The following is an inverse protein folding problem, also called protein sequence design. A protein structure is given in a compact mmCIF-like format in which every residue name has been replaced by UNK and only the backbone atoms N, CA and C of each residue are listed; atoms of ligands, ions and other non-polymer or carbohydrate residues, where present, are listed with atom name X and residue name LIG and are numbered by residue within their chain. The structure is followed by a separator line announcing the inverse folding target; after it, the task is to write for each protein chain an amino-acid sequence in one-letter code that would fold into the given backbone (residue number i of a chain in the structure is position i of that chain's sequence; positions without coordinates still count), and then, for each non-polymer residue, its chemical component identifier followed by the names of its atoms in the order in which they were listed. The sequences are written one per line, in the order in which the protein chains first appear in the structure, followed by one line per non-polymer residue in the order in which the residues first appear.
data_IF_648026747615
#
_entry.id   IF_648026747615
#
_cell.length_a   1.000
_cell.length_b   1.000
_cell.length_c   1.000
_cell.angle_alpha   90.00
_cell.angle_beta   90.00
_cell.angle_gamma   90.00
#
_symmetry.space_group_name_H-M   'P 1'
#
loop_
_entity.id
_entity.type
_entity.pdbx_description
1 polymer ?
#
# COMPACT_ATOMS: atom_id res chain seq x y z
N UNK A 1 -5.60 -15.95 -2.66
CA UNK A 1 -5.61 -17.04 -1.62
C UNK A 1 -7.03 -16.67 -0.78
N UNK A 2 -8.38 -16.60 -0.82
CA UNK A 2 -9.37 -16.83 -0.31
C UNK A 2 -8.70 -16.64 1.61
N UNK A 3 -9.19 -15.79 2.60
CA UNK A 3 -9.21 -15.68 3.57
C UNK A 3 -10.40 -15.16 4.36
N UNK A 4 -10.32 -15.91 5.66
CA UNK A 4 -11.89 -15.73 6.68
C UNK A 4 -11.06 -15.53 8.49
N UNK A 5 -11.19 -14.51 8.47
CA UNK A 5 -10.84 -14.54 10.46
C UNK A 5 -12.34 -14.91 11.30
N UNK A 6 -11.85 -15.39 12.40
CA UNK A 6 -12.56 -15.83 13.47
C UNK A 6 -12.12 -15.21 14.99
N UNK A 7 -13.11 -14.64 15.40
CA UNK A 7 -13.03 -14.17 17.12
C UNK A 7 -13.75 -15.04 18.28
N UNK A 8 -12.98 -15.81 19.04
CA UNK A 8 -13.25 -16.75 19.55
C UNK A 8 -13.49 -16.05 21.20
N UNK A 9 -14.20 -15.63 21.49
CA UNK A 9 -14.54 -15.24 23.44
C UNK A 9 -13.85 -16.45 24.41
N UNK A 10 -12.81 -16.49 25.19
CA UNK A 10 -12.88 -17.11 26.03
C UNK A 10 -11.83 -16.78 27.17
N UNK A 11 -11.97 -17.10 28.35
CA UNK A 11 -10.96 -16.34 29.64
C UNK A 11 -9.34 -17.62 29.44
N UNK A 12 -9.40 -18.28 28.67
CA UNK A 12 -7.67 -19.27 28.22
C UNK A 12 -7.46 -19.06 26.97
N UNK A 13 -7.49 -18.79 26.16
CA UNK A 13 -6.99 -18.56 24.79
C UNK A 13 -5.86 -19.66 24.49
N UNK A 14 -4.77 -18.94 25.69
CA UNK A 14 -3.36 -19.75 25.27
C UNK A 14 -3.64 -21.27 25.69
N UNK A 15 -4.28 -21.55 26.41
CA UNK A 15 -4.82 -23.05 26.90
C UNK A 15 -4.98 -23.91 25.69
N UNK A 16 -6.20 -23.50 25.29
CA UNK A 16 -7.38 -23.42 23.55
C UNK A 16 -6.22 -23.47 22.91
N UNK A 17 -5.61 -22.20 22.32
CA UNK A 17 -4.18 -22.67 21.22
C UNK A 17 -3.23 -23.78 21.36
N UNK A 18 -2.76 -24.03 22.45
CA UNK A 18 -1.72 -24.72 22.74
C UNK A 18 -2.46 -26.23 22.53
N UNK A 19 -3.52 -26.46 23.10
CA UNK A 19 -4.11 -27.75 23.03
C UNK A 19 -4.53 -28.06 21.83
N UNK A 20 -5.08 -27.61 20.75
CA UNK A 20 -5.21 -27.41 19.57
C UNK A 20 -4.08 -27.83 18.52
N UNK A 21 -3.13 -27.12 18.96
CA UNK A 21 -1.59 -27.28 18.12
C UNK A 21 -0.89 -28.68 18.69
N UNK A 22 -1.18 -29.01 19.85
CA UNK A 22 -0.64 -30.12 20.41
C UNK A 22 -1.96 -31.50 19.47
N UNK A 23 -2.70 -31.47 19.66
CA UNK A 23 -3.66 -32.37 18.92
C UNK A 23 -3.82 -32.48 17.45
N UNK A 24 -3.37 -31.69 17.09
CA UNK A 24 -3.10 -31.48 15.07
C UNK A 24 -1.70 -32.15 15.07
N UNK A 25 -0.92 -31.91 15.81
CA UNK A 25 0.36 -32.24 15.22
C UNK A 25 0.74 -33.37 14.78
N UNK A 26 0.00 -34.70 15.52
CA UNK A 26 -0.15 -35.90 15.07
C UNK A 26 -0.57 -36.48 13.47
N UNK A 27 -1.19 -35.17 12.55
CA UNK A 27 -1.82 -35.28 11.49
C UNK A 27 -1.15 -34.42 10.61
N UNK A 28 -0.75 -33.37 11.10
CA UNK A 28 -0.22 -32.11 10.07
C UNK A 28 0.40 -31.56 10.67
N UNK A 29 1.55 -30.73 9.81
CA UNK A 29 2.47 -29.65 10.33
C UNK A 29 1.61 -28.57 11.45
N UNK A 30 2.34 -28.29 12.51
CA UNK A 30 2.03 -26.91 13.13
C UNK A 30 3.03 -26.73 14.25
N UNK A 31 2.90 -25.39 14.29
CA UNK A 31 4.20 -24.87 15.29
C UNK A 31 3.27 -23.79 16.42
N UNK A 32 3.64 -23.86 17.67
CA UNK A 32 3.54 -23.22 18.37
C UNK A 32 4.97 -22.00 18.84
N UNK A 33 4.58 -20.98 18.80
CA UNK A 33 5.69 -20.03 19.27
C UNK A 33 6.13 -19.81 20.93
N UNK A 34 6.80 -19.16 21.80
CA UNK A 34 6.69 -19.20 23.04
C UNK A 34 5.76 -18.04 23.60
N UNK A 35 5.50 -17.11 22.70
CA UNK A 35 4.46 -16.20 22.99
C UNK A 35 2.74 -16.75 23.04
N UNK A 36 2.64 -17.88 22.74
CA UNK A 36 1.28 -18.84 22.90
C UNK A 36 0.49 -18.22 21.39
N UNK A 37 1.24 -18.05 20.34
CA UNK A 37 0.59 -17.91 19.21
C UNK A 37 1.15 -19.08 18.13
N UNK A 38 0.01 -19.78 17.67
CA UNK A 38 0.28 -21.29 17.03
C UNK A 38 -0.19 -21.04 15.49
N UNK A 39 0.45 -22.40 14.78
CA UNK A 39 0.21 -22.27 12.90
C UNK A 39 -0.35 -23.67 13.10
N UNK A 40 -1.69 -24.17 12.27
CA UNK A 40 -2.14 -25.33 11.54
C UNK A 40 -1.76 -25.27 10.27
N UNK A 41 -0.90 -26.13 9.51
CA UNK A 41 -0.84 -25.95 8.11
C UNK A 41 -1.65 -27.81 7.41
N UNK A 42 -2.60 -26.89 7.08
CA UNK A 42 -3.31 -28.78 6.01
C UNK A 42 -3.27 -28.87 4.74
N UNK A 43 -3.34 -29.82 3.94
CA UNK A 43 -2.92 -29.95 2.60
C UNK A 43 -3.88 -29.22 1.90
N UNK A 44 -4.42 -28.60 2.24
CA UNK A 44 -6.02 -27.32 1.59
C UNK A 44 -5.67 -26.42 2.30
N UNK A 45 -5.14 -26.13 3.31
CA UNK A 45 -4.92 -24.34 3.32
C UNK A 45 -4.47 -24.41 5.05
N UNK A 46 -4.43 -23.41 5.74
CA UNK A 46 -3.36 -22.85 6.68
C UNK A 46 -4.47 -21.93 8.44
N UNK A 47 -4.62 -22.11 8.84
CA UNK A 47 -4.88 -21.46 9.36
C UNK A 47 -4.10 -20.98 11.01
N UNK A 48 -3.83 -19.56 11.26
CA UNK A 48 -3.01 -18.45 12.48
C UNK A 48 -3.70 -18.35 13.30
N UNK A 49 -3.31 -19.07 14.84
CA UNK A 49 -3.82 -18.44 15.87
C UNK A 49 -3.21 -17.47 16.81
N UNK A 50 -4.07 -16.49 16.84
CA UNK A 50 -3.20 -15.53 18.16
C UNK A 50 -3.93 -15.57 19.15
N UNK A 51 -3.32 -15.27 20.39
CA UNK A 51 -3.83 -15.33 21.92
C UNK A 51 -4.26 -13.70 22.02
N UNK A 52 -5.37 -13.40 22.29
CA UNK A 52 -5.74 -11.73 22.46
C UNK A 52 -6.39 -11.66 24.30
N UNK A 53 -6.75 -10.42 24.56
CA UNK A 53 -6.91 -10.29 26.28
C UNK A 53 -8.53 -10.79 25.61
N UNK A 54 -8.38 -12.29 26.23
CA UNK A 54 -9.80 -12.61 26.46
C UNK A 54 -10.83 -13.08 24.76
N UNK A 55 -10.01 -13.34 23.97
CA UNK A 55 -10.16 -13.85 22.90
C UNK A 55 -9.17 -14.79 21.97
N UNK A 56 -9.28 -15.45 21.49
CA UNK A 56 -8.62 -16.22 20.22
C UNK A 56 -9.12 -15.76 18.98
N UNK A 57 -7.83 -15.22 18.37
CA UNK A 57 -7.95 -14.70 16.75
C UNK A 57 -7.74 -15.78 16.05
N UNK A 58 -8.21 -15.94 15.30
CA UNK A 58 -8.42 -17.12 14.25
C UNK A 58 -7.82 -16.71 12.65
N UNK A 59 -7.24 -17.23 11.93
CA UNK A 59 -6.89 -16.28 10.40
C UNK A 59 -6.89 -17.54 9.87
N UNK A 60 -7.91 -18.26 9.11
CA UNK A 60 -8.00 -19.03 7.95
C UNK A 60 -7.32 -18.91 6.31
N UNK A 61 -6.44 -19.38 5.72
CA UNK A 61 -6.18 -18.98 4.23
C UNK A 61 -6.08 -20.22 3.52
N UNK A 62 -6.15 -20.42 2.49
CA UNK A 62 -6.28 -21.39 1.73
C UNK A 62 -6.34 -21.58 0.02
N UNK A 63 -5.68 -21.95 -0.91
CA UNK A 63 -5.82 -21.61 -1.96
C UNK A 63 -6.86 -21.55 -3.23
N UNK A 64 -8.11 -22.15 -2.43
CA UNK A 64 -9.04 -21.92 -3.23
C UNK A 64 -10.47 -21.65 -1.68
N UNK A 65 -11.46 -21.34 -2.75
CA UNK A 65 -13.00 -21.12 -1.18
C UNK A 65 -12.86 -22.05 -0.72
N UNK A 66 -13.10 -23.51 -1.59
CA UNK A 66 -12.84 -25.40 -0.65
C UNK A 66 -12.59 -25.55 0.37
N UNK A 67 -10.98 -25.16 -0.39
CA UNK A 67 -10.10 -25.20 0.40
C UNK A 67 -10.07 -24.24 2.28
N UNK A 68 -10.17 -23.29 1.79
CA UNK A 68 -10.93 -22.18 3.25
C UNK A 68 -12.22 -22.68 4.13
N UNK A 69 -13.18 -23.00 3.18
CA UNK A 69 -13.91 -23.94 3.99
C UNK A 69 -13.58 -24.90 4.76
N UNK A 70 -12.86 -25.72 4.44
CA UNK A 70 -12.53 -27.30 4.84
C UNK A 70 -11.92 -26.96 6.17
N UNK A 71 -10.85 -25.79 6.20
CA UNK A 71 -9.87 -25.07 6.90
C UNK A 71 -11.01 -24.51 8.15
N UNK A 72 -11.62 -23.76 8.21
CA UNK A 72 -12.69 -23.46 9.08
C UNK A 72 -13.38 -24.13 9.47
N UNK A 73 -13.89 -25.23 8.73
CA UNK A 73 -14.36 -26.72 9.47
C UNK A 73 -13.67 -27.38 10.82
N UNK A 74 -12.74 -27.97 10.06
CA UNK A 74 -11.59 -28.56 10.67
C UNK A 74 -11.21 -27.66 12.40
N UNK A 75 -11.17 -26.18 11.91
CA UNK A 75 -10.56 -25.68 12.74
C UNK A 75 -11.66 -25.66 13.89
N UNK A 76 -12.71 -25.42 13.57
CA UNK A 76 -14.15 -25.06 14.54
C UNK A 76 -14.55 -26.23 15.06
N UNK A 77 -14.30 -27.49 14.43
CA UNK A 77 -14.70 -28.68 14.74
C UNK A 77 -14.46 -29.61 16.40
N UNK A 78 -12.76 -28.66 16.01
CA UNK A 78 -11.55 -29.07 17.21
C UNK A 78 -11.58 -28.16 18.10
N UNK A 79 -11.74 -27.07 17.78
CA UNK A 79 -11.74 -25.79 19.26
C UNK A 79 -13.58 -26.16 20.37
N UNK A 80 -14.26 -26.10 19.39
CA UNK A 80 -15.21 -26.47 20.01
C UNK A 80 -15.26 -27.73 20.80
N UNK A 81 -14.81 -28.57 19.88
CA UNK A 81 -14.93 -29.71 20.84
C UNK A 81 -14.04 -29.98 22.02
N UNK A 82 -12.89 -29.03 21.99
CA UNK A 82 -12.17 -29.41 23.87
C UNK A 82 -12.79 -28.12 24.46
N UNK A 83 -14.02 -27.37 24.47
CA UNK A 83 -14.77 -26.35 24.81
C UNK A 83 -15.80 -27.29 26.01
N UNK A 84 -15.87 -28.30 25.73
CA UNK A 84 -16.90 -29.39 26.48
C UNK A 84 -17.95 -28.52 27.40
N UNK A 85 -17.21 -27.43 28.33
CA UNK A 85 -17.44 -26.62 29.51
C UNK A 85 -17.71 -25.46 29.42
N UNK A 86 -16.72 -24.96 28.26
CA UNK A 86 -16.81 -23.61 28.29
C UNK A 86 -17.40 -23.22 26.41
N UNK A 87 -18.58 -22.56 26.73
CA UNK A 87 -19.21 -22.76 25.44
C UNK A 87 -18.84 -21.65 24.20
N UNK A 88 -17.38 -22.33 23.68
CA UNK A 88 -17.04 -21.91 22.37
C UNK A 88 -17.92 -21.77 21.46
N UNK A 89 -18.08 -20.37 20.65
CA UNK A 89 -18.72 -19.95 19.39
C UNK A 89 -17.12 -19.46 18.45
N UNK A 90 -17.44 -20.25 17.02
CA UNK A 90 -16.57 -19.88 16.27
C UNK A 90 -17.26 -19.14 15.09
N UNK A 91 -17.12 -18.18 15.23
CA UNK A 91 -17.66 -17.32 13.90
C UNK A 91 -17.08 -16.83 12.69
N UNK A 92 -16.99 -17.05 11.71
CA UNK A 92 -16.14 -17.03 10.42
C UNK A 92 -16.93 -15.25 10.21
N UNK A 93 -15.99 -14.47 9.98
CA UNK A 93 -16.21 -13.28 8.61
C UNK A 93 -16.46 -14.38 7.21
N UNK A 94 -17.10 -14.02 6.24
CA UNK A 94 -17.23 -14.04 4.90
C UNK A 94 -15.87 -14.00 4.47
N UNK A 95 -15.79 -15.27 3.92
CA UNK A 95 -14.52 -15.51 3.24
C UNK A 95 -14.00 -14.16 2.05
N UNK A 96 -12.86 -13.64 2.01
CA UNK A 96 -12.63 -12.74 1.00
C UNK A 96 -11.38 -12.68 0.03
N UNK A 97 -11.93 -12.73 -1.21
CA UNK A 97 -10.62 -12.56 -1.68
C UNK A 97 -9.98 -10.77 -2.00
N UNK A 98 -8.47 -10.98 -2.29
CA UNK A 98 -8.07 -9.65 -2.37
C UNK A 98 -9.17 -8.65 -3.36
N UNK A 99 -9.54 -9.68 -4.08
CA UNK A 99 -10.54 -8.75 -5.02
C UNK A 99 -11.82 -8.31 -4.64
N UNK A 100 -12.23 -8.98 -3.11
CA UNK A 100 -13.08 -8.45 -2.49
C UNK A 100 -12.99 -7.52 -1.36
N UNK A 101 -11.26 -6.78 -1.37
CA UNK A 101 -10.74 -6.92 -0.22
C UNK A 101 -10.91 -4.94 -0.33
N UNK A 102 -12.55 -4.75 0.52
CA UNK A 102 -12.14 -3.17 1.20
C UNK A 102 -11.04 -2.44 2.12
N UNK A 103 -9.92 -2.09 1.52
CA UNK A 103 -8.95 -1.57 2.01
C UNK A 103 -9.73 -0.20 3.02
N UNK A 104 -10.57 0.20 2.74
CA UNK A 104 -11.11 1.46 3.78
C UNK A 104 -12.63 1.29 3.15
N UNK A 105 -13.67 1.45 3.86
CA UNK A 105 -14.72 1.68 3.68
C UNK A 105 -15.61 2.29 3.05
N UNK A 106 -16.31 2.44 1.60
CA UNK A 106 -16.45 3.99 1.76
C UNK A 106 -17.07 4.99 1.88
N UNK A 107 -17.47 4.82 2.88
CA UNK A 107 -18.32 5.98 3.80
C UNK A 107 -17.35 6.93 4.16
N UNK A 108 -16.16 6.18 4.93
CA UNK A 108 -14.73 6.31 5.42
C UNK A 108 -14.55 7.27 4.31
N UNK A 109 -13.97 6.76 3.11
CA UNK A 109 -13.68 7.64 1.69
C UNK A 109 -14.10 8.78 1.75
N UNK A 110 -15.59 8.87 1.55
CA UNK A 110 -16.24 9.92 1.16
C UNK A 110 -16.06 11.28 2.04
N UNK A 111 -15.97 10.50 3.46
CA UNK A 111 -15.97 11.45 4.89
C UNK A 111 -14.62 12.43 4.38
N UNK A 112 -13.29 11.03 4.44
CA UNK A 112 -11.86 11.81 4.30
C UNK A 112 -11.70 12.58 3.25
N UNK A 113 -12.22 13.00 2.35
CA UNK A 113 -12.67 13.65 1.32
C UNK A 113 -13.00 15.34 1.39
N UNK A 114 -14.31 14.63 2.07
CA UNK A 114 -15.07 15.94 2.32
C UNK A 114 -14.63 16.91 3.29
N UNK A 115 -13.94 16.24 4.41
CA UNK A 115 -12.91 16.99 5.49
C UNK A 115 -11.57 17.42 5.02
N UNK A 116 -11.45 17.32 4.03
CA UNK A 116 -9.75 17.55 3.31
C UNK A 116 -10.08 19.29 2.50
N UNK A 117 -9.03 19.92 2.43
CA UNK A 117 -9.04 21.37 2.13
C UNK A 117 -9.73 20.91 0.38
N UNK A 118 -10.90 22.18 -0.29
CA UNK A 118 -11.41 21.29 -1.25
C UNK A 118 -10.60 21.61 -2.69
N UNK A 119 -10.89 21.07 -3.71
CA UNK A 119 -10.26 21.22 -4.77
C UNK A 119 -10.49 22.52 -5.35
N UNK A 120 -9.67 23.52 -6.16
CA UNK A 120 -9.99 24.12 -6.72
C UNK A 120 -10.33 24.52 -8.25
N UNK A 121 -10.94 25.21 -9.26
CA UNK A 121 -11.92 25.58 -10.18
C UNK A 121 -10.38 24.37 -11.42
N UNK A 122 -9.39 24.71 -11.20
CA UNK A 122 -8.55 24.06 -11.89
C UNK A 122 -7.99 22.59 -11.64
N UNK A 123 -8.19 22.07 -10.28
CA UNK A 123 -7.89 20.52 -10.50
C UNK A 123 -9.22 19.84 -10.11
N UNK A 124 -10.10 20.84 -10.25
CA UNK A 124 -11.68 20.09 -10.88
C UNK A 124 -11.75 19.84 -12.32
N UNK A 125 -11.31 21.37 -13.26
CA UNK A 125 -11.41 20.46 -14.68
C UNK A 125 -9.88 20.13 -15.21
N UNK A 126 -8.99 19.79 -14.19
CA UNK A 126 -8.10 18.84 -14.79
C UNK A 126 -8.48 17.66 -14.81
N UNK A 127 -8.96 17.16 -13.47
CA UNK A 127 -9.98 15.53 -13.20
C UNK A 127 -10.74 15.51 -14.44
N UNK A 128 -11.75 16.68 -14.88
CA UNK A 128 -12.69 16.58 -15.69
C UNK A 128 -12.29 15.62 -17.15
N UNK A 129 -10.84 16.94 -17.78
CA UNK A 129 -10.24 16.82 -18.67
C UNK A 129 -9.35 15.40 -18.71
N UNK A 130 -9.00 14.74 -17.48
CA UNK A 130 -8.30 13.48 -17.38
C UNK A 130 -9.64 12.54 -17.88
N UNK A 131 -10.51 12.88 -17.49
CA UNK A 131 -11.34 11.38 -17.70
C UNK A 131 -12.09 11.50 -18.78
N UNK A 132 -12.06 12.67 -19.82
CA UNK A 132 -12.50 12.75 -20.87
C UNK A 132 -11.40 12.18 -22.03
N UNK A 133 -10.01 12.58 -21.85
CA UNK A 133 -8.91 12.00 -22.52
C UNK A 133 -8.67 10.62 -22.41
N UNK A 134 -8.93 10.39 -20.96
CA UNK A 134 -8.52 8.76 -20.80
C UNK A 134 -9.21 8.10 -20.53
N UNK A 135 -10.54 7.92 -20.81
CA UNK A 135 -11.43 7.20 -20.04
C UNK A 135 -11.47 5.96 -18.73
N UNK A 136 -10.95 4.84 -19.46
CA UNK A 136 -10.82 3.92 -17.84
C UNK A 136 -9.86 4.02 -17.69
N UNK A 137 -8.77 4.64 -18.34
CA UNK A 137 -7.14 5.11 -17.31
C UNK A 137 -7.57 6.21 -16.45
N UNK A 138 -8.39 6.88 -16.20
CA UNK A 138 -8.66 7.72 -15.41
C UNK A 138 -9.01 7.55 -13.62
N UNK A 139 -9.02 6.19 -13.68
CA UNK A 139 -8.79 5.51 -12.38
C UNK A 139 -7.33 5.72 -11.55
N UNK A 140 -6.09 6.20 -12.45
CA UNK A 140 -4.95 6.16 -12.20
C UNK A 140 -4.37 7.26 -11.76
N UNK A 141 -5.21 8.67 -11.69
CA UNK A 141 -5.07 9.83 -11.49
C UNK A 141 -5.24 9.59 -9.78
N UNK A 142 -3.84 10.51 -8.51
CA UNK A 142 -4.20 10.47 -7.03
C UNK A 142 -5.91 11.12 -7.22
N UNK A 143 -5.75 10.72 -5.87
CA UNK A 143 -6.94 11.16 -5.88
C UNK A 143 -7.00 12.92 -4.52
N UNK A 144 -7.98 14.01 -4.61
CA UNK A 144 -7.62 14.88 -3.96
C UNK A 144 -7.35 15.22 -2.86
N UNK A 145 -7.57 14.44 -1.74
CA UNK A 145 -7.33 14.50 -0.33
C UNK A 145 -5.35 13.69 -0.94
N UNK A 146 -5.10 13.14 -1.45
CA UNK A 146 -3.51 12.48 -1.63
C UNK A 146 -3.01 13.41 -2.20
N UNK A 147 -3.47 14.40 -3.16
CA UNK A 147 -2.85 15.39 -3.94
C UNK A 147 -2.63 16.82 -2.86
N UNK A 148 -3.61 16.90 -2.04
CA UNK A 148 -2.96 17.62 -0.52
C UNK A 148 -2.31 17.52 0.48
N UNK A 149 -2.13 16.08 1.08
CA UNK A 149 -1.17 15.45 1.29
C UNK A 149 -0.05 15.68 0.64
N UNK A 150 -0.11 15.05 -0.44
CA UNK A 150 1.79 15.77 -1.19
C UNK A 150 2.39 16.61 -1.08
N UNK A 151 1.47 17.89 -1.24
CA UNK A 151 1.22 19.39 -1.23
C UNK A 151 1.11 19.26 0.20
N UNK A 152 0.98 19.56 1.53
CA UNK A 152 1.83 19.38 2.85
C UNK A 152 3.08 18.95 2.98
N UNK A 153 3.63 17.74 2.55
CA UNK A 153 5.34 17.23 2.57
C UNK A 153 6.27 17.76 2.15
N UNK A 154 5.61 18.58 0.97
CA UNK A 154 6.63 19.59 0.44
C UNK A 154 6.50 20.72 0.95
N UNK A 155 5.77 20.90 1.42
CA UNK A 155 5.92 22.50 2.06
C UNK A 155 6.75 22.34 3.71
N UNK A 156 6.48 20.84 4.03
CA UNK A 156 6.44 20.61 5.50
C UNK A 156 8.34 20.14 5.40
N UNK A 157 8.69 19.68 4.25
CA UNK A 157 9.84 19.25 3.72
C UNK A 157 10.90 20.66 3.76
N UNK A 158 10.39 21.05 3.27
CA UNK A 158 10.97 22.80 2.75
C UNK A 158 11.59 22.64 1.23
N UNK A 159 10.90 21.42 0.34
CA UNK A 159 12.04 21.04 -0.82
C UNK A 159 12.10 22.15 -1.73
N UNK A 160 13.33 22.35 -2.29
CA UNK A 160 13.27 22.80 -3.50
C UNK A 160 13.76 21.82 -4.77
N UNK A 161 13.96 20.78 -4.36
CA UNK A 161 14.55 19.46 -5.69
C UNK A 161 13.65 18.53 -4.95
N UNK A 162 12.55 18.78 -6.53
CA UNK A 162 11.45 17.30 -5.81
C UNK A 162 11.94 16.12 -7.36
N UNK A 163 11.41 15.10 -7.15
CA UNK A 163 11.18 14.24 -8.37
C UNK A 163 9.56 13.62 -7.90
N UNK A 164 9.56 13.46 -9.58
CA UNK A 164 7.94 12.45 -9.45
C UNK A 164 8.50 11.58 -10.54
N UNK A 165 7.70 10.48 -10.08
CA UNK A 165 8.14 9.03 -11.33
C UNK A 165 6.84 8.42 -11.55
N UNK A 166 5.92 8.91 -12.82
CA UNK A 166 4.60 8.94 -12.76
C UNK A 166 4.06 10.47 -12.60
N UNK A 167 3.55 10.82 -14.34
CA UNK A 167 3.03 12.16 -13.98
C UNK A 167 1.55 11.66 -14.41
N UNK A 168 1.16 11.14 -15.28
CA UNK A 168 0.23 11.15 -16.16
C UNK A 168 -0.78 11.44 -16.61
N UNK A 169 -1.82 12.66 -16.01
CA UNK A 169 -2.08 13.91 -16.99
C UNK A 169 -1.78 14.65 -15.74
N UNK A 170 -0.50 14.65 -14.98
CA UNK A 170 0.12 15.87 -13.95
C UNK A 170 -0.98 16.43 -12.78
N UNK A 171 -2.04 15.81 -12.15
CA UNK A 171 -2.61 16.58 -11.00
C UNK A 171 -1.83 16.26 -9.69
N UNK A 172 -0.86 15.37 -9.30
CA UNK A 172 0.32 15.26 -8.44
C UNK A 172 1.37 15.70 -8.62
N UNK A 173 1.75 16.59 -10.08
CA UNK A 173 2.81 17.16 -10.31
C UNK A 173 1.94 18.57 -9.77
N UNK A 174 0.87 19.26 -10.07
CA UNK A 174 0.50 20.40 -10.08
C UNK A 174 0.52 20.73 -8.77
N UNK A 175 0.53 20.08 -7.79
CA UNK A 175 0.03 20.00 -6.23
C UNK A 175 1.57 19.65 -5.71
N UNK A 176 2.53 18.81 -6.09
CA UNK A 176 3.68 19.26 -5.89
C UNK A 176 4.17 20.43 -6.14
N UNK A 177 4.24 20.87 -7.62
CA UNK A 177 4.99 22.28 -8.06
C UNK A 177 4.39 23.33 -7.43
N UNK A 178 2.90 23.71 -7.27
CA UNK A 178 2.45 24.34 -6.33
C UNK A 178 2.86 24.77 -5.07
N UNK A 179 3.52 24.08 -4.25
CA UNK A 179 4.02 24.10 -2.89
C UNK A 179 5.91 24.01 -3.02
N UNK A 180 6.49 24.09 -4.05
CA UNK A 180 7.30 24.03 -4.42
C UNK A 180 7.27 25.95 -4.05
N UNK A 181 8.70 26.41 -3.88
CA UNK A 181 9.32 27.72 -3.68
C UNK A 181 9.32 27.94 -5.15
N UNK A 182 9.08 29.44 -5.68
CA UNK A 182 9.58 30.14 -7.06
C UNK A 182 10.72 29.58 -7.41
N UNK A 183 11.44 29.28 -6.90
CA UNK A 183 13.10 28.76 -7.45
C UNK A 183 13.55 27.68 -7.02
N UNK A 184 12.21 26.76 -6.73
CA UNK A 184 12.19 24.95 -6.48
C UNK A 184 12.09 24.35 -8.21
N UNK A 185 12.56 23.24 -8.32
CA UNK A 185 12.37 22.53 -9.10
C UNK A 185 11.71 21.45 -8.98
N UNK A 186 10.57 20.53 -9.68
CA UNK A 186 9.95 19.67 -9.96
C UNK A 186 10.56 18.71 -11.74
N UNK A 187 11.58 17.85 -11.29
CA UNK A 187 11.63 16.59 -12.52
C UNK A 187 10.81 15.58 -12.13
N UNK A 188 10.04 16.06 -13.32
CA UNK A 188 8.60 15.17 -13.56
C UNK A 188 8.90 14.10 -14.84
N UNK A 189 9.08 12.84 -14.58
CA UNK A 189 9.41 11.45 -15.15
C UNK A 189 7.83 10.71 -16.03
N UNK A 190 7.97 10.44 -17.53
CA UNK A 190 6.83 9.70 -17.99
C UNK A 190 6.99 9.37 -19.06
N UNK A 191 6.69 8.27 -19.57
CA UNK A 191 6.87 7.58 -21.22
C UNK A 191 5.79 7.86 -22.10
N UNK A 192 4.23 9.01 -21.56
CA UNK A 192 3.27 9.22 -21.98
C UNK A 192 3.45 10.67 -22.70
N UNK A 193 3.80 11.02 -23.62
CA UNK A 193 3.47 12.20 -24.12
C UNK A 193 2.00 12.48 -24.13
N UNK A 194 1.61 11.88 -24.69
CA UNK A 194 -0.19 12.11 -24.73
C UNK A 194 -0.42 12.56 -23.53
N UNK A 195 -0.56 12.05 -22.56
CA UNK A 195 -0.94 12.33 -21.62
C UNK A 195 -0.31 13.49 -20.81
N UNK A 196 0.65 13.51 -20.54
CA UNK A 196 1.72 14.44 -20.39
C UNK A 196 1.32 15.93 -21.24
N UNK A 197 0.86 15.71 -22.63
CA UNK A 197 0.41 17.31 -23.25
C UNK A 197 -0.62 18.20 -21.55
N UNK A 198 -1.52 16.91 -21.70
CA UNK A 198 -2.70 16.86 -20.40
C UNK A 198 -2.04 18.04 -19.44
N UNK A 199 -1.12 17.69 -18.79
CA UNK A 199 -0.82 17.95 -17.70
C UNK A 199 0.12 19.64 -17.75
N UNK A 200 0.81 19.19 -19.07
CA UNK A 200 1.57 20.99 -19.23
C UNK A 200 0.64 21.81 -19.51
N UNK A 201 -0.44 21.80 -20.23
CA UNK A 201 -1.51 22.68 -20.28
C UNK A 201 -2.01 23.22 -19.09
N UNK A 202 -2.24 22.29 -18.02
CA UNK A 202 -2.81 22.57 -16.40
C UNK A 202 -1.87 23.26 -15.65
N UNK A 203 -0.46 23.04 -15.54
CA UNK A 203 0.65 23.38 -15.76
C UNK A 203 0.67 25.19 -15.85
N UNK A 204 0.80 25.37 -17.40
CA UNK A 204 0.98 26.60 -17.86
C UNK A 204 -0.38 27.62 -17.39
N UNK A 205 -1.41 27.12 -17.36
CA UNK A 205 -2.76 27.94 -16.33
C UNK A 205 -2.42 28.19 -15.01
N UNK A 206 -1.86 26.91 -14.41
CA UNK A 206 -1.38 27.45 -12.78
C UNK A 206 -0.22 28.23 -12.74
N UNK A 207 0.25 28.79 -13.85
CA UNK A 207 1.64 29.43 -13.54
C UNK A 207 3.14 29.15 -12.65
N UNK A 208 2.77 27.70 -12.87
CA UNK A 208 4.35 26.57 -12.11
C UNK A 208 4.66 25.49 -13.89
N UNK A 209 4.85 25.94 -15.10
CA UNK A 209 5.43 25.46 -15.92
C UNK A 209 6.70 25.74 -15.66
N UNK A 210 7.07 27.08 -15.10
CA UNK A 210 8.86 27.27 -15.49
C UNK A 210 9.65 26.41 -14.26
N UNK A 211 8.70 25.68 -13.55
CA UNK A 211 9.53 24.85 -12.49
C UNK A 211 9.55 23.41 -12.49
N UNK A 212 8.51 22.92 -13.66
CA UNK A 212 8.73 21.51 -14.26
C UNK A 212 9.19 21.29 -15.25
N UNK A 213 10.75 20.26 -14.68
CA UNK A 213 11.45 19.71 -16.19
C UNK A 213 10.98 18.36 -16.03
N UNK A 214 9.96 18.37 -17.87
CA UNK A 214 9.15 17.04 -17.73
C UNK A 214 9.97 16.18 -18.70
N UNK A 215 10.50 15.12 -18.71
CA UNK A 215 11.07 14.14 -19.23
C UNK A 215 10.53 12.86 -19.70
N UNK A 216 10.49 12.36 -20.69
CA UNK A 216 9.53 11.76 -21.53
C UNK A 216 10.58 10.48 -21.71
N UNK A 217 10.95 9.84 -21.37
CA UNK A 217 11.64 8.89 -20.89
C UNK A 217 10.78 7.80 -19.94
N UNK A 218 12.05 6.26 -19.94
CA UNK A 218 11.58 5.28 -19.14
C UNK A 218 12.63 6.07 -17.85
N UNK A 219 12.02 6.02 -16.39
CA UNK A 219 12.21 7.21 -15.30
C UNK A 219 13.18 6.52 -14.84
N UNK A 220 14.03 5.21 -14.63
CA UNK A 220 15.11 4.70 -14.34
C UNK A 220 16.28 5.33 -15.28
N UNK A 221 16.07 5.50 -16.32
CA UNK A 221 17.25 6.03 -17.56
C UNK A 221 17.21 7.21 -16.91
N UNK A 222 16.10 8.09 -16.35
CA UNK A 222 16.53 9.75 -16.25
C UNK A 222 16.97 9.79 -14.18
N UNK A 223 16.61 8.85 -13.78
CA UNK A 223 17.18 9.71 -12.39
C UNK A 223 18.79 8.39 -12.67
N UNK A 224 19.13 7.72 -13.12
CA UNK A 224 20.65 6.95 -13.18
C UNK A 224 21.50 8.10 -14.34
N UNK A 225 20.94 8.87 -14.95
CA UNK A 225 21.24 9.83 -15.94
C UNK A 225 21.49 11.36 -14.79
N UNK A 226 20.82 11.33 -13.92
CA UNK A 226 21.35 12.78 -12.92
C UNK A 226 22.58 12.31 -12.38
N UNK A 227 23.31 13.76 -12.32
CA UNK A 227 24.69 13.80 -11.89
C UNK A 227 24.84 13.09 -10.34
N UNK A 228 25.97 12.94 -9.89
CA UNK A 228 25.88 11.50 -8.97
C UNK A 228 25.64 12.60 -7.71
N UNK A 229 26.27 14.05 -7.93
CA UNK A 229 26.08 15.02 -6.53
C UNK A 229 24.51 15.29 -6.69
N UNK A 230 23.58 15.14 -7.19
CA UNK A 230 22.59 15.48 -7.41
C UNK A 230 21.83 15.46 -6.04
N UNK A 231 21.22 15.78 -5.41
CA UNK A 231 20.34 16.09 -4.11
C UNK A 231 19.15 16.10 -4.19
N UNK A 232 18.44 15.24 -4.02
CA UNK A 232 16.69 15.16 -3.93
C UNK A 232 15.97 15.43 -2.64
N UNK A 233 15.49 16.38 -2.41
CA UNK A 233 14.74 16.62 -1.07
C UNK A 233 13.26 15.89 -0.76
N UNK A 234 12.40 15.68 -1.97
CA UNK A 234 11.33 14.84 -1.91
C UNK A 234 11.31 14.09 -3.21
N UNK A 235 10.30 12.96 -3.45
CA UNK A 235 10.19 12.57 -3.99
C UNK A 235 8.58 11.55 -4.12
N UNK A 236 8.26 11.72 -5.00
CA UNK A 236 6.70 11.01 -5.20
C UNK A 236 7.15 9.79 -6.57
N UNK A 237 6.82 8.35 -5.85
CA UNK A 237 6.68 6.98 -6.68
C UNK A 237 5.26 6.80 -7.08
N UNK A 238 4.55 6.94 -8.19
CA UNK A 238 3.97 6.29 -8.54
C UNK A 238 3.37 6.00 -10.26
N UNK A 239 4.04 4.99 -10.65
CA UNK A 239 4.43 4.60 -12.12
C UNK A 239 4.11 2.90 -12.08
N UNK A 240 4.82 2.31 -13.27
CA UNK A 240 5.49 0.88 -13.14
C UNK A 240 5.19 0.34 -11.46
N UNK A 241 4.87 -0.63 -11.50
CA UNK A 241 5.19 -1.31 -9.81
C UNK A 241 5.96 -2.23 -9.91
N UNK A 242 6.90 -3.06 -11.40
CA UNK A 242 7.93 -3.48 -11.42
C UNK A 242 9.21 -2.91 -11.44
N UNK A 243 9.31 -2.02 -11.31
CA UNK A 243 10.24 -0.48 -11.43
C UNK A 243 10.52 0.22 -10.01
N UNK A 244 9.60 -0.10 -9.18
CA UNK A 244 9.95 0.68 -7.81
C UNK A 244 10.81 0.27 -6.93
N UNK A 245 11.05 -0.91 -6.97
CA UNK A 245 12.87 -1.16 -6.06
C UNK A 245 13.72 -0.49 -6.48
N UNK A 246 14.19 -0.03 -7.57
CA UNK A 246 14.96 0.35 -8.67
C UNK A 246 14.71 1.99 -8.07
N UNK A 247 13.40 2.17 -8.71
CA UNK A 247 13.60 3.76 -8.82
C UNK A 247 13.43 4.03 -7.41
N UNK A 248 12.97 3.66 -6.07
CA UNK A 248 13.71 3.41 -4.52
C UNK A 248 15.15 4.01 -4.23
N UNK A 249 15.87 2.55 -4.65
CA UNK A 249 17.94 2.89 -4.54
C UNK A 249 18.12 4.21 -5.55
N UNK A 250 17.24 4.57 -6.14
CA UNK A 250 18.23 5.29 -7.27
C UNK A 250 18.10 6.54 -6.58
N UNK A 251 16.75 6.91 -6.06
CA UNK A 251 16.12 7.78 -5.14
C UNK A 251 16.77 7.80 -3.87
N UNK A 252 16.40 6.66 -2.72
CA UNK A 252 16.81 6.89 -1.39
C UNK A 252 18.62 7.29 -1.18
N UNK A 253 19.55 6.73 -2.46
CA UNK A 253 21.22 7.12 -2.25
C UNK A 253 20.84 8.55 -2.56
N UNK A 254 19.98 9.01 -3.43
CA UNK A 254 20.45 10.90 -3.52
C UNK A 254 19.66 11.75 -2.67
N UNK A 255 19.35 11.16 -1.66
CA UNK A 255 17.96 11.59 -0.63
C UNK A 255 18.20 12.96 0.30
N UNK A 256 18.97 13.65 0.52
CA UNK A 256 19.92 14.04 1.35
C UNK A 256 18.94 13.66 3.07
N UNK A 257 20.37 13.69 4.31
CA UNK A 257 19.25 13.67 5.59
C UNK A 257 18.04 14.46 5.86
N UNK A 258 17.19 13.60 6.35
CA UNK A 258 15.57 14.40 6.60
C UNK A 258 14.66 14.33 4.89
N UNK A 259 15.40 14.13 3.93
CA UNK A 259 14.93 13.89 2.54
C UNK A 259 13.58 12.96 2.75
N UNK A 260 12.20 13.03 1.88
CA UNK A 260 11.41 12.63 2.12
C UNK A 260 11.26 11.28 0.70
N UNK A 261 11.03 10.06 0.35
CA UNK A 261 10.47 9.50 -0.78
C UNK A 261 9.07 8.84 0.11
N UNK A 262 7.92 8.67 -0.94
CA UNK A 262 6.07 8.55 -0.93
C UNK A 262 6.13 8.04 -2.14
N UNK A 263 5.71 6.81 -1.80
CA UNK A 263 5.56 5.73 -2.60
C UNK A 263 4.10 5.33 -2.51
N UNK A 264 3.09 5.30 -3.87
CA UNK A 264 1.97 4.89 -3.43
C UNK A 264 1.47 3.60 -4.42
N UNK A 265 -0.06 3.23 -3.44
CA UNK A 265 -0.24 2.03 -4.35
C UNK A 265 0.32 0.78 -3.31
N UNK A 266 1.03 0.96 -2.71
CA UNK A 266 1.81 -0.12 -2.34
C UNK A 266 0.79 -1.38 -1.02
N UNK A 267 -0.27 -1.21 -1.44
CA UNK A 267 -1.24 -2.29 -1.28
C UNK A 267 -1.55 -3.06 -2.01
N UNK A 268 -1.83 -2.69 -3.12
CA UNK A 268 -1.81 -2.75 -4.63
C UNK A 268 -3.22 -3.79 -4.61
N UNK A 269 -4.20 -2.90 -4.42
CA UNK A 269 -5.16 -3.76 -4.40
C UNK A 269 -5.64 -4.99 -2.80
N UNK A 270 -5.15 -5.26 -2.11
CA UNK A 270 -4.75 -6.19 -1.20
C UNK A 270 -4.23 -7.28 -1.91
N UNK A 271 -3.14 -6.97 -3.14
CA UNK A 271 -2.57 -8.28 -3.88
C UNK A 271 -1.28 -8.19 -3.30
N UNK A 272 -0.57 -7.80 -1.90
CA UNK A 272 0.62 -7.99 -1.13
C UNK A 272 0.11 -9.07 -0.26
N UNK A 273 -1.29 -8.84 0.05
CA UNK A 273 -1.33 -9.51 1.31
C UNK A 273 -2.08 -10.91 0.98
N UNK A 274 -1.86 -11.22 -0.54
CA UNK A 274 -2.61 -12.87 -1.17
C UNK A 274 -0.71 -13.26 -1.29
N UNK A 275 -0.97 -14.41 0.12
CA UNK A 275 0.66 -15.15 -0.45
C UNK A 275 0.69 -15.73 -1.74
N UNK A 276 -0.83 -16.48 -2.30
CA UNK A 276 -0.77 -17.28 -3.32
C UNK A 276 -0.91 -16.50 -4.76
N UNK A 277 -0.75 -15.32 -4.65
CA UNK A 277 -0.62 -13.97 -5.82
C UNK A 277 0.64 -13.93 -5.89
N UNK A 278 0.92 -15.13 -7.66
CA UNK A 278 2.23 -14.77 -8.22
C UNK A 278 2.53 -12.98 -9.28
N UNK A 279 1.90 -12.47 -9.37
CA UNK A 279 1.71 -11.66 -10.34
C UNK A 279 3.24 -11.23 -10.26
N UNK A 280 3.43 -10.08 -11.23
CA UNK A 280 5.35 -9.46 -11.34
C UNK A 280 5.05 -8.33 -9.86
N UNK A 281 4.04 -7.43 -10.52
CA UNK A 281 3.75 -6.72 -9.38
C UNK A 281 3.50 -6.53 -8.20
N UNK A 282 2.38 -7.66 -7.79
CA UNK A 282 2.71 -7.78 -6.25
C UNK A 282 3.76 -8.42 -6.22
N UNK A 283 4.48 -9.51 -6.67
CA UNK A 283 5.44 -9.86 -6.18
C UNK A 283 6.94 -8.66 -5.57
N UNK A 284 7.09 -7.92 -7.02
CA UNK A 284 7.58 -6.75 -6.70
C UNK A 284 7.74 -5.98 -5.89
N UNK A 285 5.87 -5.60 -5.32
CA UNK A 285 5.55 -4.50 -4.53
C UNK A 285 6.05 -5.26 -2.95
N UNK A 286 5.65 -6.58 -2.45
CA UNK A 286 6.32 -7.36 -1.26
C UNK A 286 7.65 -7.56 -1.08
N UNK A 287 8.46 -7.43 -1.78
CA UNK A 287 9.60 -7.54 -2.00
C UNK A 287 10.21 -6.13 -1.37
N UNK A 288 9.43 -4.58 -2.36
CA UNK A 288 9.99 -3.23 -1.54
C UNK A 288 9.42 -3.05 -0.04
N UNK A 289 8.23 -3.47 -0.16
CA UNK A 289 7.61 -3.40 1.27
C UNK A 289 8.53 -4.06 2.32
N UNK A 290 8.79 -5.29 2.18
CA UNK A 290 10.10 -5.88 3.26
C UNK A 290 11.54 -5.01 3.09
N UNK A 291 11.97 -4.74 1.78
CA UNK A 291 13.35 -3.98 1.55
C UNK A 291 12.90 -2.77 2.54
N UNK A 292 11.83 -1.65 2.31
CA UNK A 292 12.24 -0.89 3.20
C UNK A 292 11.84 -0.95 4.48
N UNK A 293 11.04 -2.13 5.10
CA UNK A 293 11.14 -2.35 6.41
C UNK A 293 12.57 -2.67 6.89
N UNK A 294 13.17 -3.15 6.77
CA UNK A 294 14.39 -4.11 6.77
C UNK A 294 15.75 -2.44 6.26
N UNK A 295 15.22 -1.23 5.90
CA UNK A 295 16.19 -0.62 4.76
C UNK A 295 16.82 0.78 6.28
N UNK A 296 17.72 0.36 7.21
CA UNK A 296 18.70 0.97 8.38
C UNK A 296 18.77 2.77 7.22
N UNK A 297 18.81 2.86 6.73
CA UNK A 297 18.99 4.19 5.44
C UNK A 297 17.61 5.03 6.15
N UNK A 298 16.25 4.69 6.42
CA UNK A 298 15.51 5.21 6.43
C UNK A 298 14.40 5.40 8.05
N UNK A 299 13.75 6.25 8.11
CA UNK A 299 12.67 5.68 8.65
C UNK A 299 11.14 5.77 8.36
N UNK A 300 10.42 4.38 7.61
CA UNK A 300 9.61 4.24 7.03
C UNK A 300 8.30 4.39 7.73
N UNK A 301 7.14 4.76 7.29
CA UNK A 301 5.80 4.63 7.83
C UNK A 301 4.95 3.89 6.43
N UNK A 302 3.65 3.18 6.86
CA UNK A 302 2.72 2.60 5.72
C UNK A 302 1.45 3.09 6.51
N UNK A 303 0.73 3.83 5.38
CA UNK A 303 -0.56 4.63 5.73
C UNK A 303 -1.43 3.96 5.12
N UNK A 304 -2.72 3.88 5.75
CA UNK A 304 -3.60 3.00 4.44
C UNK A 304 -4.30 4.70 4.14
N UNK A 305 -3.69 5.53 3.21
CA UNK A 305 -4.25 6.56 2.11
C UNK A 305 -4.64 5.87 0.60
N UNK A 306 -5.84 6.10 0.49
CA UNK A 306 -5.95 5.21 -0.53
C UNK A 306 -5.78 3.22 -0.39
N UNK A 307 -4.92 3.25 -1.81
CA UNK A 307 -4.37 1.92 -2.13
C UNK A 307 -3.14 1.66 -1.48
N UNK A 308 -3.05 2.64 -0.34
CA UNK A 308 -1.14 2.29 0.70
C UNK A 308 -0.75 3.65 0.34
N UNK A 309 -0.05 4.31 0.67
CA UNK A 309 0.99 5.46 1.06
C UNK A 309 2.30 5.01 1.82
N UNK A 310 3.40 4.74 1.46
CA UNK A 310 4.25 4.63 2.25
C UNK A 310 5.19 5.79 2.29
N UNK A 311 5.41 6.28 3.22
CA UNK A 311 6.60 7.61 3.66
C UNK A 311 7.91 6.92 4.10
N UNK A 312 8.55 7.49 3.59
CA UNK A 312 10.20 6.77 4.04
C UNK A 312 10.92 7.99 3.89
N UNK A 313 11.05 8.33 5.13
CA UNK A 313 12.40 9.47 5.78
C UNK A 313 14.29 9.09 5.72
N UNK A 314 14.70 9.89 5.05
CA UNK A 314 16.57 8.99 5.13
C UNK A 314 16.55 9.76 6.24
N UNK A 315 17.49 9.33 7.05
CA UNK A 315 17.92 9.06 8.53
C UNK A 315 19.51 10.58 8.17
#
# INVERSE_FOLDING_TARGET
MPLSTALVTTDRPERYIKQLVSHMAHKVTTELAADGRGSITLDYGRCDLAPTAGTIELTARAEDFEGLAKVQDVITRHLVRFAARDELAVDWSEPRGWETLELRDPAVDAYLVAHSTAPDALLQELTAETREATGRAAGMQVSHDEGVLLGMLVGLTGARFAVEVGVFTGYSSLCIARALPADGRLLACDVSEEWTAVARRAWERAGVADRIDLRIAPAIDTLRALPEDRVIDIAFIDADKTGYPDYYEEIVRRLRPGGLVVLDNVLLGGRVLDPGCREEAATAMRRLNELIAADDRVEAVMLPVRDGVTLARRR
#
